data_IF_671978659420
#
_entry.id   IF_671978659420
#
_cell.length_a   1.000
_cell.length_b   1.000
_cell.length_c   1.000
_cell.angle_alpha   90.00
_cell.angle_beta   90.00
_cell.angle_gamma   90.00
#
_symmetry.space_group_name_H-M   'P 1'
#
loop_
_entity.id
_entity.type
_entity.pdbx_description
1 polymer ?
#
# COMPACT_ATOMS: atom_id res chain seq x y z
N UNK A 1 2.40 -23.79 45.49
CA UNK A 1 2.05 -24.07 43.98
C UNK A 1 1.83 -22.58 43.81
N UNK A 2 2.08 -21.62 43.38
CA UNK A 2 1.02 -20.71 42.85
C UNK A 2 1.86 -20.14 41.27
N UNK A 3 0.90 -20.70 40.17
CA UNK A 3 1.56 -20.53 38.70
C UNK A 3 1.19 -19.34 38.16
N UNK A 4 1.62 -18.16 38.53
CA UNK A 4 1.76 -16.72 37.95
C UNK A 4 1.44 -17.17 36.27
N UNK A 5 -0.20 -16.49 36.09
CA UNK A 5 -0.69 -16.56 34.41
C UNK A 5 0.04 -15.40 34.22
N UNK A 6 0.70 -15.29 32.86
CA UNK A 6 1.48 -13.72 32.57
C UNK A 6 0.42 -13.85 31.33
N UNK A 7 -0.50 -12.91 31.35
CA UNK A 7 -1.33 -12.26 30.27
C UNK A 7 -0.47 -11.70 29.82
N UNK A 8 0.01 -11.95 28.28
CA UNK A 8 0.64 -10.68 27.12
C UNK A 8 -0.25 -10.22 26.68
N UNK A 9 -0.27 -8.61 26.99
CA UNK A 9 -0.96 -8.13 26.03
C UNK A 9 -0.34 -8.31 24.91
N UNK A 10 -1.30 -7.87 23.69
CA UNK A 10 -0.74 -7.63 22.63
C UNK A 10 -0.89 -6.21 22.75
N UNK A 11 0.53 -5.81 22.28
CA UNK A 11 0.07 -4.03 21.84
C UNK A 11 0.35 -3.96 20.55
N UNK A 12 -1.42 -3.97 19.97
CA UNK A 12 -1.22 -3.34 18.22
C UNK A 12 -1.04 -2.13 18.00
N UNK A 13 0.32 -2.26 17.47
CA UNK A 13 1.55 -1.18 16.70
C UNK A 13 0.54 -0.70 15.45
N UNK A 14 -0.54 -0.29 15.83
CA UNK A 14 -1.13 0.23 14.49
C UNK A 14 -0.06 1.14 13.36
N UNK A 15 -0.11 1.05 12.22
CA UNK A 15 1.11 1.28 11.48
C UNK A 15 0.33 2.76 11.20
N UNK A 16 0.69 3.89 11.19
CA UNK A 16 0.19 5.06 10.81
C UNK A 16 0.42 4.90 9.25
N UNK A 17 -0.76 4.97 8.58
CA UNK A 17 -0.52 5.54 7.32
C UNK A 17 -0.77 6.70 7.44
N UNK A 18 0.02 7.20 6.48
CA UNK A 18 0.34 8.68 6.56
C UNK A 18 -0.61 9.34 5.32
N UNK A 19 -1.84 9.90 5.89
CA UNK A 19 -2.90 10.02 4.70
C UNK A 19 -2.52 11.21 3.90
N UNK A 20 -2.18 11.33 2.69
CA UNK A 20 -1.87 12.62 2.08
C UNK A 20 -3.01 13.46 1.96
N UNK A 21 -2.60 15.18 1.75
CA UNK A 21 -3.76 16.41 1.03
C UNK A 21 -3.24 16.04 -0.19
N UNK A 22 -4.34 16.03 -1.02
CA UNK A 22 -4.55 16.10 -2.39
C UNK A 22 -5.57 17.84 -2.64
N UNK A 23 -4.77 18.78 -2.92
CA UNK A 23 -5.24 19.71 -3.45
C UNK A 23 -5.64 19.75 -4.32
N UNK A 24 -7.19 20.39 -4.83
CA UNK A 24 -8.15 20.79 -6.05
C UNK A 24 -8.10 21.99 -6.01
N UNK A 25 -8.16 22.71 -6.97
CA UNK A 25 -8.01 24.61 -7.32
C UNK A 25 -9.18 24.30 -8.59
N UNK A 26 -10.48 25.19 -7.82
CA UNK A 26 -11.68 25.29 -8.44
C UNK A 26 -11.50 27.16 -9.14
N UNK A 27 -11.13 27.04 -10.59
CA UNK A 27 -10.64 28.18 -11.25
C UNK A 27 -10.79 28.13 -12.90
N UNK A 28 -11.55 29.14 -13.21
CA UNK A 28 -11.81 28.95 -14.57
C UNK A 28 -13.22 28.22 -15.37
N UNK A 29 -14.14 28.19 -14.19
CA UNK A 29 -15.01 27.24 -14.55
C UNK A 29 -14.34 25.72 -14.35
N UNK A 30 -13.00 25.49 -13.75
CA UNK A 30 -12.67 24.28 -14.30
C UNK A 30 -12.07 23.46 -12.53
N UNK A 31 -12.37 22.21 -12.37
CA UNK A 31 -11.46 21.28 -11.48
C UNK A 31 -9.96 21.08 -12.10
N UNK A 32 -8.76 21.61 -10.96
CA UNK A 32 -7.42 21.33 -11.76
C UNK A 32 -6.57 20.73 -10.56
N UNK A 33 -6.21 19.66 -10.65
CA UNK A 33 -6.23 18.54 -11.98
C UNK A 33 -8.14 18.55 -11.90
N UNK A 34 -8.26 17.76 -13.06
CA UNK A 34 -9.28 17.47 -13.43
C UNK A 34 -9.26 15.86 -13.11
N UNK A 35 -8.20 15.42 -13.29
CA UNK A 35 -8.04 14.23 -12.78
C UNK A 35 -7.03 14.02 -12.30
N UNK A 36 -7.15 13.31 -11.13
CA UNK A 36 -5.95 12.48 -10.58
C UNK A 36 -5.78 10.67 -9.79
N UNK A 37 -4.78 10.29 -9.52
CA UNK A 37 -4.55 9.32 -8.50
C UNK A 37 -4.37 9.50 -7.06
N UNK A 38 -5.68 8.57 -6.36
CA UNK A 38 -5.13 8.86 -4.60
C UNK A 38 -4.97 7.94 -4.21
N UNK A 39 -5.25 7.40 -2.66
CA UNK A 39 -5.16 5.88 -2.03
C UNK A 39 -6.40 6.37 -1.38
N UNK A 40 -6.69 5.20 -0.32
CA UNK A 40 -7.67 5.11 0.38
C UNK A 40 -6.97 5.66 1.80
N UNK A 41 -7.48 6.30 2.33
CA UNK A 41 -7.03 7.14 3.59
C UNK A 41 -6.26 8.56 3.12
N UNK A 42 -6.52 9.33 1.78
CA UNK A 42 -6.20 10.05 1.42
C UNK A 42 -7.11 11.19 1.47
N UNK A 43 -7.03 12.64 2.10
CA UNK A 43 -7.91 13.71 2.06
C UNK A 43 -7.20 14.64 0.69
N UNK A 44 -8.99 14.44 0.40
CA UNK A 44 -9.30 15.57 -0.80
C UNK A 44 -9.70 16.90 -0.29
N UNK A 45 -8.85 17.80 -1.11
CA UNK A 45 -9.22 19.58 -0.29
C UNK A 45 -9.52 20.37 -1.59
N UNK A 46 -10.73 20.66 -1.97
CA UNK A 46 -11.27 21.70 -3.32
C UNK A 46 -11.39 22.96 -2.41
N UNK A 47 -10.31 23.72 -3.59
CA UNK A 47 -10.36 25.64 -2.73
C UNK A 47 -10.97 26.31 -4.29
N UNK A 48 -11.74 27.00 -3.44
CA UNK A 48 -12.30 27.89 -4.79
C UNK A 48 -11.17 29.36 -5.02
N UNK A 49 -10.72 29.24 -5.97
CA UNK A 49 -9.75 30.20 -6.01
C UNK A 49 -10.63 30.83 -7.54
N UNK A 50 -11.97 31.02 -7.55
CA UNK A 50 -12.42 31.67 -8.95
C UNK A 50 -13.30 32.55 -8.04
N UNK A 51 -13.68 34.00 -9.02
CA UNK A 51 -14.62 34.79 -8.53
C UNK A 51 -15.92 34.45 -8.09
N UNK A 52 -16.95 33.36 -8.70
CA UNK A 52 -18.01 33.44 -8.63
C UNK A 52 -18.28 31.92 -7.77
N UNK A 53 -19.31 31.30 -7.12
CA UNK A 53 -19.85 30.54 -5.96
C UNK A 53 -19.79 28.84 -7.16
N UNK A 54 -19.16 28.61 -6.21
CA UNK A 54 -18.52 26.69 -7.42
C UNK A 54 -19.73 25.79 -6.14
N UNK A 55 -18.91 24.35 -5.89
CA UNK A 55 -19.72 23.24 -5.41
C UNK A 55 -19.19 22.17 -5.99
N UNK A 56 -19.66 20.79 -5.15
CA UNK A 56 -19.34 19.46 -4.97
C UNK A 56 -20.02 18.51 -5.12
N UNK A 57 -20.38 17.84 -6.39
CA UNK A 57 -21.75 16.71 -5.90
C UNK A 57 -20.52 15.21 -6.50
N UNK A 58 -20.85 14.20 -5.01
CA UNK A 58 -20.27 12.90 -6.10
C UNK A 58 -21.65 12.74 -7.21
N UNK A 59 -21.27 12.14 -8.39
CA UNK A 59 -21.81 11.14 -9.21
C UNK A 59 -21.58 9.39 -8.71
N UNK A 60 -20.87 9.21 -9.82
CA UNK A 60 -19.99 7.67 -9.37
C UNK A 60 -19.23 7.41 -8.45
N UNK A 61 -19.30 6.44 -7.47
CA UNK A 61 -18.12 6.28 -6.20
C UNK A 61 -18.15 4.47 -6.01
N UNK A 62 -17.43 4.47 -5.69
CA UNK A 62 -17.22 2.80 -5.03
C UNK A 62 -18.95 2.42 -4.13
N UNK A 63 -18.90 1.48 -4.12
CA UNK A 63 -20.53 0.94 -3.28
C UNK A 63 -19.79 1.51 -1.84
N UNK A 64 -18.59 0.77 -1.70
CA UNK A 64 -18.44 1.15 0.26
C UNK A 64 -18.05 2.70 0.28
N UNK A 65 -17.95 3.55 -0.42
CA UNK A 65 -17.81 4.72 -0.29
C UNK A 65 -18.46 5.59 0.04
N UNK A 66 -18.64 6.83 1.32
CA UNK A 66 -19.92 7.98 1.25
C UNK A 66 -19.85 8.67 0.15
N UNK A 67 -21.13 9.32 -0.01
CA UNK A 67 -21.18 10.01 -0.35
C UNK A 67 -20.81 11.67 -0.04
N UNK A 68 -20.31 12.57 -1.13
CA UNK A 68 -20.04 13.73 -0.92
C UNK A 68 -20.46 15.08 -1.13
N UNK A 69 -20.65 16.10 -0.76
CA UNK A 69 -21.62 17.05 -1.51
C UNK A 69 -21.61 18.63 -0.97
N UNK A 70 -21.06 19.53 -1.46
CA UNK A 70 -20.63 20.78 -1.16
C UNK A 70 -21.49 21.59 -1.67
N UNK A 71 -22.84 21.68 -1.75
CA UNK A 71 -23.99 22.31 -2.56
C UNK A 71 -23.15 24.03 -3.01
N UNK A 72 -22.07 24.45 -2.66
CA UNK A 72 -21.58 25.75 -2.18
C UNK A 72 -20.62 26.01 -1.58
N UNK A 73 -19.47 26.68 -2.28
CA UNK A 73 -17.88 26.92 -1.86
C UNK A 73 -18.01 28.23 -2.37
N UNK A 74 -17.95 29.16 -1.53
CA UNK A 74 -17.73 31.00 -1.92
C UNK A 74 -15.96 30.87 -2.04
N UNK A 75 -15.99 32.14 -3.12
CA UNK A 75 -14.32 32.28 -3.41
C UNK A 75 -13.72 32.15 -2.11
N UNK A 76 -12.37 32.12 -2.03
CA UNK A 76 -11.51 31.41 -0.82
C UNK A 76 -12.03 30.39 0.04
N UNK A 77 -13.05 30.02 -0.11
CA UNK A 77 -13.25 28.94 0.78
C UNK A 77 -12.71 27.76 0.58
N UNK A 78 -13.43 26.55 1.12
CA UNK A 78 -12.49 24.95 1.05
C UNK A 78 -13.62 24.09 1.34
N UNK A 79 -13.57 22.98 0.78
CA UNK A 79 -14.63 21.60 1.15
C UNK A 79 -13.03 20.46 1.42
N UNK A 80 -13.42 19.43 1.92
CA UNK A 80 -12.34 18.24 2.11
C UNK A 80 -13.74 16.92 2.24
N UNK A 81 -13.00 15.94 1.44
CA UNK A 81 -13.11 14.96 1.59
C UNK A 81 -12.24 13.59 1.74
N UNK A 82 -12.60 12.70 2.80
CA UNK A 82 -11.57 11.91 3.32
C UNK A 82 -12.14 10.52 2.36
N UNK A 83 -10.88 10.08 1.79
CA UNK A 83 -11.05 8.73 0.67
C UNK A 83 -11.73 7.27 1.39
N UNK A 84 -12.70 6.50 1.78
CA UNK A 84 -12.73 5.77 2.22
C UNK A 84 -12.74 4.45 1.81
N UNK A 85 -13.00 4.14 0.38
CA UNK A 85 -13.04 3.23 -0.60
C UNK A 85 -12.28 2.97 -1.75
N UNK A 86 -11.72 2.12 -2.23
CA UNK A 86 -10.51 2.01 -3.53
C UNK A 86 -11.79 1.68 -4.79
N UNK A 87 -11.00 2.42 -5.69
CA UNK A 87 -12.20 2.46 -7.28
C UNK A 87 -12.28 3.41 -7.97
N UNK A 88 -13.01 3.85 -8.79
CA UNK A 88 -12.85 5.34 -9.56
C UNK A 88 -14.32 6.12 -9.30
N UNK A 89 -13.91 6.98 -9.07
CA UNK A 89 -14.69 8.42 -8.35
C UNK A 89 -15.10 9.42 -9.49
N UNK A 90 -16.19 9.91 -9.61
CA UNK A 90 -16.39 10.94 -10.64
C UNK A 90 -17.63 11.92 -9.97
N UNK A 91 -16.95 13.25 -9.97
CA UNK A 91 -18.14 14.25 -9.81
C UNK A 91 -18.36 14.91 -10.41
N UNK A 92 -19.16 16.18 -10.49
CA UNK A 92 -19.40 17.47 -11.00
C UNK A 92 -19.14 18.96 -10.26
N UNK A 93 -19.59 20.19 -10.51
CA UNK A 93 -20.36 21.25 -9.64
C UNK A 93 -21.71 21.22 -9.43
N UNK A 94 -22.01 21.58 -8.46
CA UNK A 94 -23.57 21.49 -7.79
C UNK A 94 -24.25 23.05 -8.43
N UNK A 95 -23.67 23.25 -8.84
CA UNK A 95 -24.13 25.01 -9.55
C UNK A 95 -23.68 24.89 -11.17
N UNK A 96 -22.94 24.16 -11.46
CA UNK A 96 -22.52 24.21 -13.39
C UNK A 96 -21.73 22.86 -13.51
N UNK A 97 -23.03 21.87 -14.25
CA UNK A 97 -23.00 20.97 -14.43
C UNK A 97 -22.11 20.89 -15.57
N UNK A 98 -21.34 21.40 -16.75
CA UNK A 98 -20.22 21.28 -17.41
C UNK A 98 -19.31 21.17 -16.38
N UNK A 99 -18.82 21.23 -15.43
CA UNK A 99 -17.67 21.28 -14.34
C UNK A 99 -17.54 19.39 -14.01
N UNK A 100 -16.53 19.05 -14.25
CA UNK A 100 -16.62 17.72 -14.53
C UNK A 100 -15.31 17.38 -13.44
N UNK A 101 -14.94 16.45 -12.71
CA UNK A 101 -13.53 15.75 -12.13
C UNK A 101 -13.72 14.39 -11.75
N UNK A 102 -12.72 13.93 -11.82
CA UNK A 102 -12.50 12.18 -11.64
C UNK A 102 -11.31 12.17 -10.77
N UNK A 103 -11.46 10.94 -10.04
CA UNK A 103 -9.84 10.48 -9.15
C UNK A 103 -10.44 9.07 -9.52
N UNK A 104 -9.20 7.80 -9.17
CA UNK A 104 -8.79 6.55 -9.01
C UNK A 104 -8.11 6.49 -7.64
N UNK A 105 -8.66 5.69 -7.20
CA UNK A 105 -8.64 5.15 -5.71
C UNK A 105 -7.82 3.89 -5.70
N UNK A 106 -6.39 3.79 -5.98
CA UNK A 106 -5.80 2.22 -4.99
C UNK A 106 -6.01 2.15 -3.82
N UNK A 107 -6.23 0.88 -3.36
CA UNK A 107 -5.79 0.37 -1.92
C UNK A 107 -4.36 0.81 -1.52
N UNK A 108 -4.35 1.57 -0.19
CA UNK A 108 -2.86 1.26 0.29
C UNK A 108 -2.66 0.14 0.45
N UNK A 109 -2.28 -1.18 -0.25
CA UNK A 109 -1.94 -2.68 -0.75
C UNK A 109 -0.58 -2.16 -1.15
N UNK A 110 -0.51 -1.37 -2.36
CA UNK A 110 0.56 -0.79 -2.85
C UNK A 110 1.72 -0.83 -1.54
N UNK A 111 2.69 -2.09 -1.58
CA UNK A 111 3.81 -1.59 -1.32
C UNK A 111 4.09 -0.97 -2.55
N UNK A 112 4.98 0.29 -1.92
CA UNK A 112 5.49 1.12 -3.12
C UNK A 112 6.61 0.53 -4.06
N UNK A 113 5.92 0.19 -5.14
CA UNK A 113 6.86 -0.20 -6.40
C UNK A 113 7.72 -1.30 -6.20
N UNK A 114 8.11 -2.24 -7.19
CA UNK A 114 8.73 -3.49 -7.13
C UNK A 114 10.14 -3.04 -6.98
N UNK A 115 10.47 -2.15 -5.77
CA UNK A 115 12.39 -2.15 -5.40
C UNK A 115 12.26 -3.66 -5.54
N UNK A 116 13.79 -3.76 -6.70
CA UNK A 116 13.88 -4.86 -6.26
C UNK A 116 14.15 -5.68 -5.49
N UNK A 117 14.00 -5.37 -4.49
CA UNK A 117 14.52 -6.21 -2.73
C UNK A 117 15.74 -6.42 -2.58
N UNK A 118 15.26 -8.06 -3.75
CA UNK A 118 16.39 -8.86 -3.93
C UNK A 118 17.07 -8.74 -5.17
N UNK A 119 18.13 -8.34 -5.33
CA UNK A 119 18.70 -8.12 -6.48
C UNK A 119 19.44 -8.99 -7.12
N UNK A 120 20.15 -10.31 -6.35
CA UNK A 120 20.21 -11.29 -6.75
C UNK A 120 20.00 -12.61 -5.82
N UNK A 121 19.50 -13.76 -6.16
CA UNK A 121 19.26 -14.86 -5.41
C UNK A 121 19.74 -16.10 -6.69
N UNK A 122 21.11 -16.57 -6.09
CA UNK A 122 22.01 -17.62 -6.69
C UNK A 122 22.29 -18.86 -5.86
N UNK A 123 22.67 -19.93 -6.59
CA UNK A 123 22.20 -20.14 -7.85
C UNK A 123 20.65 -20.72 -8.07
N UNK A 124 19.98 -20.56 -8.74
CA UNK A 124 18.44 -21.55 -9.02
C UNK A 124 18.62 -21.78 -10.22
N UNK A 125 18.41 -23.28 -10.15
CA UNK A 125 18.53 -23.97 -9.26
C UNK A 125 19.54 -23.97 -8.46
N UNK A 126 19.10 -24.77 -6.98
CA UNK A 126 20.42 -24.70 -5.72
C UNK A 126 20.54 -26.49 -5.67
N UNK A 127 21.85 -26.42 -5.27
CA UNK A 127 22.20 -27.86 -4.38
C UNK A 127 22.08 -27.78 -2.87
N UNK A 128 23.45 -26.97 -2.72
CA UNK A 128 23.42 -26.99 -1.24
C UNK A 128 23.50 -25.80 -0.49
N UNK A 129 23.48 -24.23 -0.82
CA UNK A 129 23.65 -22.98 -0.90
C UNK A 129 22.88 -22.16 -1.89
N UNK A 130 22.26 -21.42 -1.42
CA UNK A 130 21.80 -20.37 -1.94
C UNK A 130 21.87 -18.74 -1.53
N UNK A 131 22.75 -17.81 -2.30
CA UNK A 131 23.14 -16.45 -1.95
C UNK A 131 22.35 -15.54 -1.96
N UNK A 132 21.71 -14.43 -1.18
CA UNK A 132 20.92 -13.66 -1.60
C UNK A 132 21.72 -12.57 -1.10
N UNK A 133 21.09 -11.58 -2.13
CA UNK A 133 21.84 -10.22 -2.34
C UNK A 133 20.38 -9.30 -2.67
N UNK A 134 20.75 -8.13 -1.54
CA UNK A 134 19.24 -7.08 -1.44
C UNK A 134 19.71 -5.86 -1.31
N UNK A 135 18.92 -5.12 -1.71
CA UNK A 135 19.07 -3.65 -1.89
C UNK A 135 18.67 -2.82 -0.34
N UNK A 136 18.25 -3.61 0.47
CA UNK A 136 17.33 -3.07 1.67
C UNK A 136 17.83 -3.92 2.07
N UNK A 137 17.80 -3.75 4.44
CA UNK A 137 17.95 -4.70 5.11
C UNK A 137 16.95 -5.75 5.49
N UNK A 138 17.42 -6.99 6.02
CA UNK A 138 16.77 -8.15 6.40
C UNK A 138 17.11 -8.54 7.51
N UNK A 139 16.09 -9.26 8.83
CA UNK A 139 16.26 -9.48 9.66
C UNK A 139 15.92 -10.98 9.88
N UNK A 140 15.27 -11.63 8.72
CA UNK A 140 14.33 -13.10 8.79
C UNK A 140 14.42 -13.38 7.45
N UNK A 141 14.58 -14.57 7.31
CA UNK A 141 14.42 -15.11 6.05
C UNK A 141 13.65 -16.58 6.15
N UNK A 142 12.41 -16.62 5.57
CA UNK A 142 11.63 -18.11 5.80
C UNK A 142 11.76 -18.93 4.11
N UNK A 143 11.69 -20.47 4.40
CA UNK A 143 11.48 -21.10 3.42
C UNK A 143 10.06 -21.59 3.82
N UNK A 144 8.98 -21.59 2.31
CA UNK A 144 8.06 -22.59 2.70
C UNK A 144 7.98 -23.54 1.32
N UNK A 145 7.01 -24.78 1.90
CA UNK A 145 6.95 -25.62 -0.01
C UNK A 145 5.91 -24.82 -0.67
N UNK A 146 5.19 -25.49 -1.34
CA UNK A 146 4.21 -25.72 -2.16
C UNK A 146 3.25 -24.85 -1.57
N UNK A 147 2.34 -25.66 -0.84
CA UNK A 147 1.50 -25.68 -0.16
C UNK A 147 1.56 -24.37 0.76
N UNK A 148 2.37 -23.50 1.21
CA UNK A 148 2.80 -22.13 1.96
C UNK A 148 3.17 -23.01 3.23
N UNK A 149 3.14 -24.07 3.41
CA UNK A 149 3.64 -24.14 4.81
C UNK A 149 4.86 -24.07 5.48
N UNK A 150 5.39 -23.39 6.34
CA UNK A 150 6.58 -22.68 7.15
C UNK A 150 7.60 -23.78 7.02
N UNK A 151 8.54 -24.08 6.30
CA UNK A 151 9.94 -25.38 6.57
C UNK A 151 10.78 -24.92 7.71
N UNK A 152 11.03 -23.46 7.48
CA UNK A 152 12.49 -23.52 7.96
C UNK A 152 12.92 -22.01 8.09
N UNK A 153 12.74 -21.24 9.22
CA UNK A 153 13.27 -19.45 9.50
C UNK A 153 14.80 -19.74 9.39
N UNK A 154 15.19 -18.54 9.18
CA UNK A 154 16.81 -18.11 9.08
C UNK A 154 16.56 -16.42 10.21
N UNK A 155 17.11 -16.21 11.53
CA UNK A 155 17.39 -14.76 11.82
C UNK A 155 18.88 -14.64 10.76
N UNK A 156 18.10 -13.61 9.96
CA UNK A 156 19.72 -13.09 9.33
C UNK A 156 19.50 -11.53 9.65
N UNK A 157 20.67 -10.98 9.12
CA UNK A 157 20.63 -9.78 9.86
C UNK A 157 21.79 -8.74 8.69
N UNK A 158 21.51 -8.13 8.02
CA UNK A 158 22.34 -6.99 6.65
C UNK A 158 21.31 -7.16 5.56
N UNK A 159 22.42 -6.75 4.28
CA UNK A 159 22.12 -6.94 2.89
C UNK A 159 22.41 -7.98 2.09
N UNK A 160 23.26 -9.04 2.74
CA UNK A 160 23.48 -10.10 2.23
C UNK A 160 22.88 -11.43 3.11
N UNK A 161 23.14 -12.93 2.39
CA UNK A 161 22.73 -13.57 2.92
C UNK A 161 23.12 -14.76 2.78
N UNK A 162 23.25 -16.01 3.37
CA UNK A 162 24.31 -17.38 2.92
C UNK A 162 23.25 -18.30 3.84
N UNK A 163 21.87 -18.81 2.48
CA UNK A 163 21.30 -20.54 3.24
C UNK A 163 21.26 -21.34 2.85
N UNK A 164 21.63 -22.32 4.12
CA UNK A 164 21.91 -23.58 4.26
C UNK A 164 20.73 -24.63 3.06
N UNK A 165 20.75 -25.51 1.91
CA UNK A 165 19.39 -26.15 1.79
C UNK A 165 19.91 -27.50 1.38
N UNK A 166 20.90 -28.16 1.58
CA UNK A 166 21.87 -29.54 1.88
C UNK A 166 20.63 -30.51 2.35
N UNK A 167 19.72 -30.18 3.59
CA UNK A 167 19.60 -30.73 4.35
C UNK A 167 17.59 -31.14 3.57
N UNK A 168 17.25 -30.83 2.55
CA UNK A 168 15.78 -30.27 2.29
C UNK A 168 15.81 -31.02 0.45
N UNK A 169 14.76 -31.98 0.65
CA UNK A 169 14.42 -32.61 -0.75
C UNK A 169 14.46 -31.80 -1.84
N UNK A 170 14.76 -32.87 -3.01
CA UNK A 170 14.80 -32.04 -4.33
C UNK A 170 13.14 -31.34 -4.48
N UNK A 171 12.82 -29.97 -5.28
CA UNK A 171 11.67 -29.69 -5.50
C UNK A 171 11.89 -28.46 -5.48
N UNK A 172 10.42 -27.85 -5.41
CA UNK A 172 10.00 -26.23 -5.72
C UNK A 172 9.79 -25.83 -3.95
N UNK A 173 10.08 -24.35 -3.64
CA UNK A 173 10.17 -23.85 -2.81
C UNK A 173 10.28 -22.69 -2.63
N UNK A 174 9.20 -21.84 -1.49
CA UNK A 174 9.30 -20.12 -1.73
C UNK A 174 10.17 -19.42 -0.46
N UNK A 175 10.71 -18.99 -0.80
CA UNK A 175 11.72 -18.10 0.00
C UNK A 175 10.99 -16.87 0.27
N UNK A 176 11.11 -16.31 1.27
CA UNK A 176 10.44 -15.03 1.89
C UNK A 176 11.52 -14.40 2.64
N UNK A 177 11.79 -13.09 2.63
CA UNK A 177 12.75 -12.20 3.55
C UNK A 177 11.94 -10.86 4.08
N UNK A 178 12.63 -10.90 5.48
CA UNK A 178 11.67 -9.80 6.15
C UNK A 178 12.77 -8.90 6.94
N UNK A 179 12.07 -7.23 6.79
CA UNK A 179 12.70 -6.88 8.27
C UNK A 179 11.59 -5.94 8.70
N UNK A 180 11.71 -6.61 10.59
CA UNK A 180 11.01 -6.18 11.83
C UNK A 180 9.69 -6.37 11.45
N UNK A 181 9.54 -8.13 11.15
CA UNK A 181 8.32 -8.67 10.59
C UNK A 181 7.42 -7.78 9.61
N UNK A 182 8.12 -7.30 8.90
CA UNK A 182 7.50 -6.75 7.66
C UNK A 182 7.80 -7.68 6.35
N UNK A 183 7.00 -8.49 5.40
CA UNK A 183 7.50 -9.06 4.33
C UNK A 183 7.88 -8.05 2.83
N UNK A 184 8.92 -8.04 2.59
CA UNK A 184 9.82 -7.65 1.63
C UNK A 184 9.63 -7.84 0.46
N UNK A 185 9.74 -9.64 0.29
CA UNK A 185 9.89 -9.59 -0.91
C UNK A 185 9.51 -11.87 -0.87
N UNK A 186 9.27 -12.38 -1.68
CA UNK A 186 8.97 -13.69 -1.91
C UNK A 186 9.55 -13.90 -3.12
N UNK A 187 10.68 -15.25 -3.56
CA UNK A 187 11.31 -15.84 -4.59
C UNK A 187 10.91 -17.28 -4.86
N UNK A 188 10.35 -17.82 -6.17
CA UNK A 188 10.43 -19.33 -6.13
C UNK A 188 12.08 -20.13 -6.28
N UNK A 189 12.79 -20.82 -5.56
CA UNK A 189 13.75 -21.25 -6.11
C UNK A 189 13.08 -22.77 -6.82
N UNK A 190 14.21 -23.63 -6.91
CA UNK A 190 14.18 -25.08 -7.41
C UNK A 190 15.35 -25.52 -6.57
N UNK A 191 15.22 -26.80 -5.95
CA UNK A 191 16.28 -27.19 -5.50
C UNK A 191 16.10 -28.43 -6.12
N UNK A 192 17.63 -29.00 -6.40
CA UNK A 192 18.49 -29.91 -6.78
C UNK A 192 19.26 -31.07 -6.47
#
# INVERSE_FOLDING_TARGET
>A
MKKNALLLSALLVSTILNAATINVSIKNFTFIPASFMANVGDVIVWTNNDGSDHGVLSGVIPGAANTFSAPTIAPTKTFSYTIQAAGSYAYVCSLHGSMKGSFTVSSLTSTQSAINVIEKLYPNPVTDKIHVEANTQMDKVNLFDVSGTLIKSWNESGTKAELNLSKFPDGIYYIAFYYKEMLLDTRKIIKE
#
